data_IF_787046217891
#
_entry.id   IF_787046217891
#
_cell.length_a   1.000
_cell.length_b   1.000
_cell.length_c   1.000
_cell.angle_alpha   90.00
_cell.angle_beta   90.00
_cell.angle_gamma   90.00
#
_symmetry.space_group_name_H-M   'P 1'
#
loop_
_entity.id
_entity.type
_entity.pdbx_description
1 polymer ?
#
# COMPACT_ATOMS: atom_id res chain seq x y z
N UNK A 1 -4.47 17.07 6.31
CA UNK A 1 -3.67 17.49 7.39
C UNK A 1 -2.20 16.97 7.38
N UNK A 2 -2.21 15.97 7.49
CA UNK A 2 -0.96 14.79 7.22
C UNK A 2 -0.07 14.87 5.99
N UNK A 3 -0.72 15.21 4.99
CA UNK A 3 0.06 15.07 3.39
C UNK A 3 0.65 16.21 3.62
N UNK A 4 -0.08 17.43 3.94
CA UNK A 4 0.99 18.43 3.33
C UNK A 4 1.69 18.95 5.06
N UNK A 5 1.94 18.16 5.80
CA UNK A 5 3.41 17.97 6.93
C UNK A 5 4.01 17.17 6.26
N UNK A 6 3.72 16.11 5.72
CA UNK A 6 4.80 14.86 5.07
C UNK A 6 5.55 15.86 4.03
N UNK A 7 4.45 16.75 3.07
CA UNK A 7 5.09 17.51 1.60
C UNK A 7 5.77 18.52 2.44
N UNK A 8 5.80 19.26 3.03
CA UNK A 8 6.40 19.92 4.17
C UNK A 8 7.55 19.95 4.60
N UNK A 9 8.06 18.58 5.34
CA UNK A 9 9.44 17.75 5.82
C UNK A 9 10.06 17.47 4.64
N UNK A 10 9.57 16.67 3.49
CA UNK A 10 10.24 16.52 2.21
C UNK A 10 10.94 17.40 1.70
N UNK A 11 9.89 19.06 2.16
CA UNK A 11 10.43 20.17 1.01
C UNK A 11 11.53 20.42 1.84
N UNK A 12 11.92 20.74 3.17
CA UNK A 12 12.49 20.78 4.09
C UNK A 12 13.78 20.60 4.07
N UNK A 13 14.21 18.83 3.27
CA UNK A 13 14.97 18.02 2.97
C UNK A 13 15.92 18.67 1.52
N UNK A 14 15.43 19.39 0.97
CA UNK A 14 15.65 20.01 -0.68
C UNK A 14 15.19 19.38 -1.35
N UNK A 15 14.55 18.17 -1.55
CA UNK A 15 13.63 17.64 -2.10
C UNK A 15 12.34 18.23 -2.98
N UNK A 16 12.72 18.32 -4.37
CA UNK A 16 11.61 19.51 -4.65
C UNK A 16 10.46 18.45 -5.40
N UNK A 17 9.30 18.33 -5.34
CA UNK A 17 7.79 17.80 -5.49
C UNK A 17 6.77 18.82 -6.52
N UNK A 18 6.85 17.63 -7.69
CA UNK A 18 5.77 18.08 -9.02
C UNK A 18 4.98 17.24 -8.73
N UNK A 19 3.69 17.84 -8.59
CA UNK A 19 2.33 17.46 -8.60
C UNK A 19 1.38 17.09 -9.75
N UNK A 20 0.69 15.90 -10.46
CA UNK A 20 0.00 16.67 -11.44
C UNK A 20 0.44 15.70 -12.93
N UNK A 21 1.94 16.03 -12.67
CA UNK A 21 2.40 15.23 -13.62
C UNK A 21 3.15 13.81 -13.47
N UNK A 22 3.95 13.54 -14.74
CA UNK A 22 4.42 12.25 -14.97
C UNK A 22 5.73 12.37 -15.52
N UNK A 23 6.57 11.34 -16.15
CA UNK A 23 7.25 11.43 -16.74
C UNK A 23 7.04 11.03 -18.05
N UNK A 24 7.20 11.72 -18.84
CA UNK A 24 6.62 11.88 -20.41
C UNK A 24 7.46 10.98 -21.16
N UNK A 25 8.88 11.54 -20.85
CA UNK A 25 9.99 11.19 -21.76
C UNK A 25 11.29 11.27 -21.10
N UNK A 26 12.30 10.65 -21.51
CA UNK A 26 13.70 10.30 -20.85
C UNK A 26 14.88 10.22 -22.19
N UNK A 27 15.74 10.94 -22.27
CA UNK A 27 16.39 10.80 -23.69
C UNK A 27 17.87 10.24 -22.37
N UNK A 28 18.66 9.69 -23.15
CA UNK A 28 20.19 9.00 -22.47
C UNK A 28 20.97 10.21 -22.71
N UNK A 29 21.74 10.77 -21.87
CA UNK A 29 23.30 11.66 -22.31
C UNK A 29 24.28 10.85 -21.80
N UNK A 30 25.39 11.59 -21.93
CA UNK A 30 26.76 11.10 -21.77
C UNK A 30 27.00 10.69 -20.14
N UNK A 31 26.43 11.78 -19.05
CA UNK A 31 27.01 12.16 -17.87
C UNK A 31 25.17 12.12 -17.03
N UNK A 32 24.45 10.96 -17.28
CA UNK A 32 22.91 10.88 -17.17
C UNK A 32 21.95 11.14 -17.79
N UNK A 33 20.90 12.11 -17.14
CA UNK A 33 19.46 11.55 -18.19
C UNK A 33 18.70 13.12 -17.99
N UNK A 34 18.30 13.61 -19.46
CA UNK A 34 16.91 14.38 -19.44
C UNK A 34 16.15 13.73 -19.33
N UNK A 35 15.14 14.31 -18.39
CA UNK A 35 13.72 14.02 -18.19
C UNK A 35 12.58 15.73 -18.41
N UNK A 36 11.87 14.75 -19.37
CA UNK A 36 10.71 16.01 -19.84
C UNK A 36 9.59 15.36 -19.45
N UNK A 37 8.79 16.38 -17.96
CA UNK A 37 7.32 15.92 -17.33
C UNK A 37 6.19 15.81 -18.43
N UNK A 38 4.91 15.35 -18.35
CA UNK A 38 3.98 15.82 -19.08
C UNK A 38 3.41 17.12 -18.94
N UNK A 39 4.06 17.91 -18.19
CA UNK A 39 3.81 19.75 -17.59
C UNK A 39 4.64 20.18 -18.68
N UNK A 40 5.36 19.32 -19.22
CA UNK A 40 6.78 20.21 -20.01
C UNK A 40 7.53 20.96 -19.70
N UNK A 41 7.97 20.46 -18.28
CA UNK A 41 8.66 20.62 -17.04
C UNK A 41 10.11 19.42 -17.66
N UNK A 42 11.64 20.07 -17.36
CA UNK A 42 12.68 19.66 -17.69
C UNK A 42 13.66 19.62 -16.29
N UNK A 43 14.07 18.28 -16.24
CA UNK A 43 15.25 18.10 -15.18
C UNK A 43 16.35 16.93 -15.95
N UNK A 44 17.31 17.42 -15.67
CA UNK A 44 18.25 16.43 -15.53
C UNK A 44 18.92 15.57 -14.38
N UNK A 45 19.32 14.43 -14.48
CA UNK A 45 19.16 13.68 -13.68
C UNK A 45 20.23 12.31 -13.35
N UNK A 46 21.57 12.18 -12.37
CA UNK A 46 22.04 11.19 -12.50
C UNK A 46 21.26 9.75 -12.97
N UNK A 47 20.34 9.67 -11.84
CA UNK A 47 19.85 8.47 -11.85
C UNK A 47 17.94 8.69 -11.68
N UNK A 48 17.39 7.45 -11.88
CA UNK A 48 15.79 7.07 -12.18
C UNK A 48 15.83 6.68 -11.51
N UNK A 49 14.80 6.83 -10.61
CA UNK A 49 14.21 5.10 -9.81
C UNK A 49 12.24 5.33 -10.21
N UNK A 50 11.94 4.22 -10.30
CA UNK A 50 10.72 4.34 -10.83
C UNK A 50 9.94 3.46 -9.81
N UNK A 51 9.03 4.52 -8.77
CA UNK A 51 7.94 3.99 -8.05
C UNK A 51 6.47 4.14 -8.59
N UNK A 52 6.22 3.60 -9.12
CA UNK A 52 4.90 3.84 -9.70
C UNK A 52 4.31 2.42 -9.34
N UNK A 53 4.44 1.75 -8.83
CA UNK A 53 3.77 0.15 -8.11
C UNK A 53 4.14 -1.03 -8.51
N UNK A 54 3.54 -2.22 -8.30
CA UNK A 54 3.95 -3.27 -8.60
C UNK A 54 2.57 -3.69 -9.41
N UNK A 55 2.68 -4.64 -10.44
CA UNK A 55 2.08 -5.79 -10.62
C UNK A 55 1.88 -7.31 -10.28
N UNK A 56 1.01 -8.14 -10.08
CA UNK A 56 1.12 -9.72 -9.70
C UNK A 56 1.82 -10.18 -11.00
N UNK A 57 2.58 -11.11 -10.32
CA UNK A 57 3.43 -11.95 -11.53
C UNK A 57 2.18 -12.93 -11.34
N UNK A 58 1.26 -13.22 -12.07
CA UNK A 58 0.05 -13.82 -12.25
C UNK A 58 0.60 -15.13 -13.71
N UNK A 59 1.64 -15.14 -14.30
CA UNK A 59 2.31 -16.10 -15.65
C UNK A 59 2.56 -17.19 -15.34
N UNK A 60 2.28 -17.46 -13.75
CA UNK A 60 2.56 -19.25 -13.74
C UNK A 60 1.36 -20.05 -12.89
N UNK A 61 -0.15 -19.36 -13.95
CA UNK A 61 -0.95 -20.04 -13.84
C UNK A 61 -1.62 -19.55 -15.35
N UNK A 62 -2.06 -20.87 -15.94
CA UNK A 62 -3.27 -20.46 -16.80
C UNK A 62 -4.44 -19.80 -16.87
N UNK A 63 -4.47 -18.67 -17.33
CA UNK A 63 -6.13 -17.93 -16.81
C UNK A 63 -6.71 -18.60 -17.30
N UNK A 64 -6.83 -19.79 -18.21
CA UNK A 64 -8.27 -20.49 -18.87
C UNK A 64 -8.58 -21.73 -17.45
N UNK A 65 -7.63 -22.30 -16.73
CA UNK A 65 -7.48 -23.08 -15.74
C UNK A 65 -8.45 -22.35 -14.93
N UNK A 66 -7.09 -21.31 -14.03
CA UNK A 66 -7.48 -20.54 -12.85
C UNK A 66 -7.69 -19.45 -12.91
N UNK A 67 -8.99 -18.47 -12.21
CA UNK A 67 -9.25 -17.40 -12.29
C UNK A 67 -8.36 -16.13 -11.93
N UNK A 68 -8.05 -15.17 -12.57
CA UNK A 68 -6.88 -14.29 -12.95
C UNK A 68 -7.97 -12.80 -12.85
N UNK A 69 -7.29 -12.05 -11.86
CA UNK A 69 -7.82 -10.36 -12.17
C UNK A 69 -6.66 -9.46 -11.84
N UNK A 70 -6.52 -8.99 -11.28
CA UNK A 70 -5.11 -8.35 -10.99
C UNK A 70 -3.96 -9.10 -10.11
N UNK A 71 -5.03 -10.06 -9.52
CA UNK A 71 -4.02 -11.32 -9.08
C UNK A 71 -4.63 -12.65 -9.35
N UNK A 72 -3.92 -13.68 -8.72
CA UNK A 72 -4.72 -15.08 -8.38
C UNK A 72 -5.95 -14.91 -7.80
N UNK A 73 -7.24 -15.39 -7.99
CA UNK A 73 -8.77 -15.01 -6.82
C UNK A 73 -8.58 -16.11 -6.09
N UNK A 74 -8.84 -15.95 -5.04
CA UNK A 74 -8.82 -17.17 -3.88
C UNK A 74 -9.96 -16.82 -3.13
N UNK A 75 -10.37 -18.05 -2.80
CA UNK A 75 -11.65 -17.49 -0.90
C UNK A 75 -10.81 -17.68 -0.49
N UNK A 76 -11.98 -18.07 0.80
CA UNK A 76 -11.25 -17.44 2.27
C UNK A 76 -10.58 -18.51 3.03
N UNK A 77 -10.24 -19.94 2.26
CA UNK A 77 -9.68 -21.23 2.96
C UNK A 77 -8.02 -20.77 1.85
N UNK A 78 -7.92 -19.52 0.81
CA UNK A 78 -6.73 -19.30 -0.03
C UNK A 78 -6.57 -20.23 -1.00
N UNK A 79 -7.88 -21.11 -1.66
CA UNK A 79 -7.77 -22.08 -2.44
C UNK A 79 -8.23 -20.73 -3.48
N UNK A 80 -7.40 -21.61 -5.28
CA UNK A 80 -7.93 -20.93 -6.14
C UNK A 80 -9.27 -21.49 -6.79
N UNK A 81 -9.79 -21.12 -8.15
CA UNK A 81 -10.92 -21.74 -8.64
C UNK A 81 -10.92 -23.35 -8.82
N UNK A 82 -9.36 -23.83 -8.75
CA UNK A 82 -9.36 -24.68 -9.47
C UNK A 82 -8.80 -25.58 -8.47
N UNK A 83 -9.77 -26.71 -7.20
CA UNK A 83 -9.67 -27.34 -6.82
C UNK A 83 -8.39 -27.79 -6.24
N UNK A 84 -7.62 -27.58 -4.86
CA UNK A 84 -6.06 -28.37 -4.87
C UNK A 84 -5.31 -26.99 -4.83
N UNK A 85 -5.11 -26.41 -5.89
CA UNK A 85 -4.50 -25.63 -5.87
C UNK A 85 -5.10 -24.17 -5.22
N UNK A 86 -3.85 -23.61 -3.91
CA UNK A 86 -3.98 -22.38 -3.31
C UNK A 86 -2.49 -21.31 -4.00
N UNK A 87 -3.11 -19.74 -3.78
CA UNK A 87 -2.60 -19.03 -4.00
C UNK A 87 -1.95 -17.80 -2.63
N UNK A 88 -1.43 -17.47 -2.55
CA UNK A 88 -0.68 -16.55 -1.26
C UNK A 88 -0.19 -15.50 -1.46
N UNK A 89 -0.16 -14.25 -0.90
CA UNK A 89 0.86 -12.90 -0.53
C UNK A 89 0.00 -12.25 -2.33
N UNK A 90 1.74 -11.67 -2.63
CA UNK A 90 1.28 -10.61 -3.84
C UNK A 90 0.69 -11.05 -5.17
N UNK A 91 0.69 -12.48 -5.21
CA UNK A 91 -0.10 -12.61 -6.66
C UNK A 91 -0.72 -12.87 -6.41
N UNK A 92 -1.80 -13.15 -4.85
CA UNK A 92 -3.29 -13.40 -4.67
C UNK A 92 -3.96 -12.36 -4.58
N UNK A 93 -5.38 -12.52 -5.07
CA UNK A 93 -6.71 -11.33 -4.60
C UNK A 93 -7.30 -11.95 -2.98
N UNK A 94 -6.84 -11.38 -2.26
CA UNK A 94 -7.52 -12.00 -0.92
C UNK A 94 -8.64 -10.65 -0.69
N UNK A 95 -8.99 -11.25 0.91
CA UNK A 95 -10.53 -10.18 1.04
C UNK A 95 -9.41 -8.71 2.06
N UNK A 96 -9.84 -7.73 1.11
CA UNK A 96 -9.74 -6.52 2.42
C UNK A 96 -11.24 -6.17 3.37
N UNK A 97 -10.95 -6.12 5.04
CA UNK A 97 -11.77 -6.51 5.60
C UNK A 97 -12.84 -5.09 5.94
N UNK A 98 -12.75 -3.88 5.94
CA UNK A 98 -13.26 -2.61 5.70
C UNK A 98 -14.54 -2.99 3.95
N UNK A 99 -13.82 -3.30 3.19
CA UNK A 99 -15.27 -3.33 2.61
C UNK A 99 -15.76 -4.74 1.96
N UNK A 100 -14.82 -5.65 2.63
CA UNK A 100 -15.06 -7.21 1.88
C UNK A 100 -14.28 -7.44 0.15
N UNK A 101 -13.84 -6.15 -0.25
CA UNK A 101 -13.72 -6.68 -1.64
C UNK A 101 -12.35 -7.36 -1.71
N UNK A 102 -11.92 -8.17 -2.80
CA UNK A 102 -10.92 -8.84 -3.20
C UNK A 102 -9.96 -7.96 -4.08
N UNK A 103 -8.91 -8.11 -3.31
CA UNK A 103 -7.57 -7.08 -3.59
C UNK A 103 -6.27 -7.75 -3.34
N UNK A 104 -4.81 -7.71 -3.97
CA UNK A 104 -3.98 -7.56 -3.56
C UNK A 104 -3.69 -6.93 -2.45
N UNK A 105 -2.95 -6.98 -1.02
CA UNK A 105 -2.62 -6.71 -0.37
C UNK A 105 -0.86 -6.99 0.39
N UNK A 106 -0.58 -6.12 -0.78
CA UNK A 106 1.10 -6.38 -1.14
C UNK A 106 1.87 -6.37 0.29
N UNK A 107 1.68 -7.08 1.52
CA UNK A 107 2.13 -6.99 3.03
C UNK A 107 2.73 -7.75 3.17
N UNK A 108 4.09 -7.99 3.79
CA UNK A 108 4.74 -9.03 4.13
C UNK A 108 3.75 -10.15 5.35
N UNK A 109 3.20 -8.94 6.43
CA UNK A 109 2.42 -10.25 7.29
C UNK A 109 1.35 -10.64 6.87
N UNK A 110 0.98 -9.91 5.70
CA UNK A 110 -0.10 -10.22 4.85
C UNK A 110 0.16 -11.61 4.12
N UNK A 111 1.00 -11.61 3.53
CA UNK A 111 1.34 -12.76 3.07
C UNK A 111 1.61 -14.19 3.89
N UNK A 112 2.33 -13.60 4.98
CA UNK A 112 2.82 -14.74 6.19
C UNK A 112 1.74 -15.26 6.54
N UNK A 113 0.19 -14.77 6.67
CA UNK A 113 -0.72 -14.75 7.39
C UNK A 113 -1.55 -16.07 6.11
N UNK A 114 -1.61 -15.30 5.10
CA UNK A 114 -2.13 -15.90 3.77
C UNK A 114 -1.73 -17.77 3.28
N UNK A 115 -0.25 -17.38 3.48
CA UNK A 115 0.27 -19.00 3.59
C UNK A 115 0.17 -19.94 4.51
N UNK A 116 0.18 -19.06 5.31
CA UNK A 116 -0.38 -20.09 6.22
C UNK A 116 -1.49 -20.78 6.65
N UNK A 117 -2.59 -20.09 5.87
CA UNK A 117 -3.89 -20.52 5.54
C UNK A 117 -3.94 -21.60 4.84
N UNK A 118 -3.20 -21.02 3.64
CA UNK A 118 -2.99 -22.07 2.46
C UNK A 118 -2.28 -23.35 2.93
N UNK A 119 -1.31 -23.21 3.82
CA UNK A 119 -0.93 -24.48 4.51
C UNK A 119 -1.30 -25.21 5.37
N UNK A 120 -1.73 -25.39 6.31
CA UNK A 120 -3.06 -25.69 6.93
C UNK A 120 -3.99 -26.15 6.50
N UNK A 121 -4.35 -25.71 5.05
CA UNK A 121 -6.03 -26.33 3.87
C UNK A 121 -5.11 -27.28 3.36
N UNK A 122 -3.69 -27.47 3.09
CA UNK A 122 -3.45 -28.06 2.11
C UNK A 122 -2.84 -29.05 2.75
N UNK A 123 -2.75 -29.01 4.26
CA UNK A 123 -2.21 -29.95 5.03
C UNK A 123 -3.42 -30.91 5.36
N UNK A 124 -4.74 -30.74 5.35
CA UNK A 124 -5.96 -31.16 5.33
C UNK A 124 -6.76 -30.33 6.94
N UNK A 125 -6.17 -29.67 7.57
CA UNK A 125 -6.16 -29.22 8.45
C UNK A 125 -7.94 -27.88 7.83
N UNK A 126 -8.60 -27.05 9.16
CA UNK A 126 -9.63 -26.54 8.61
C UNK A 126 -8.68 -24.92 8.92
N UNK A 127 -8.16 -23.85 7.79
CA UNK A 127 -7.98 -22.40 8.22
C UNK A 127 -9.04 -21.76 7.26
N UNK A 128 -8.99 -20.52 8.04
CA UNK A 128 -9.67 -19.43 7.13
C UNK A 128 -8.95 -17.77 7.38
N UNK A 129 -8.93 -17.18 6.32
CA UNK A 129 -8.24 -15.80 6.16
C UNK A 129 -9.89 -14.89 6.12
N UNK A 130 -9.48 -14.41 7.54
CA UNK A 130 -10.72 -13.53 7.56
C UNK A 130 -10.41 -11.98 6.82
N UNK A 131 -9.60 -12.22 6.28
CA UNK A 131 -8.97 -10.67 5.76
C UNK A 131 -7.59 -9.94 6.25
N UNK A 132 -7.27 -9.07 5.93
CA UNK A 132 -6.71 -7.70 6.04
C UNK A 132 -6.88 -6.29 6.06
N UNK A 133 -6.68 -5.78 6.98
CA UNK A 133 -6.61 -4.06 6.61
C UNK A 133 -5.43 -3.22 6.03
N UNK A 134 -5.83 -2.24 5.15
CA UNK A 134 -4.62 -1.81 4.22
C UNK A 134 -3.82 -0.75 5.31
N UNK A 135 -2.62 -1.44 5.44
CA UNK A 135 -1.91 -0.35 6.43
C UNK A 135 -0.30 0.08 6.01
N UNK A 136 0.14 0.96 6.26
CA UNK A 136 1.60 1.24 5.76
C UNK A 136 2.39 1.76 7.12
N UNK A 137 3.34 0.88 7.66
CA UNK A 137 4.43 1.66 8.76
C UNK A 137 5.38 1.82 7.98
N UNK A 138 5.84 3.18 7.95
CA UNK A 138 7.42 3.37 7.56
C UNK A 138 7.87 4.88 8.57
N UNK A 139 9.46 4.99 8.56
CA UNK A 139 10.01 5.86 8.93
C UNK A 139 11.08 6.53 7.75
N UNK A 140 10.31 7.82 7.38
CA UNK A 140 11.20 8.79 6.62
C UNK A 140 11.65 10.37 7.18
N UNK A 141 12.89 10.69 6.77
CA UNK A 141 13.11 12.20 6.71
C UNK A 141 12.44 12.41 8.24
N UNK A 142 12.84 11.68 9.55
CA UNK A 142 12.83 11.94 10.59
C UNK A 142 11.30 11.47 11.36
N UNK A 143 10.64 11.46 10.46
CA UNK A 143 9.72 10.74 10.93
C UNK A 143 8.73 9.47 11.10
N UNK A 144 8.05 9.18 11.85
CA UNK A 144 7.09 7.86 12.26
C UNK A 144 6.17 8.48 11.64
N UNK A 145 5.51 7.18 10.46
CA UNK A 145 4.45 7.38 9.85
C UNK A 145 3.87 6.36 10.04
N UNK A 146 2.35 5.54 10.21
CA UNK A 146 1.39 4.84 10.60
C UNK A 146 0.64 5.13 9.63
N UNK A 147 -0.14 4.52 9.01
CA UNK A 147 -1.36 4.43 7.74
C UNK A 147 -1.97 3.03 8.05
N UNK A 148 -3.33 3.57 8.77
CA UNK A 148 -4.21 2.42 8.68
C UNK A 148 -5.46 2.47 8.57
N UNK A 149 -6.23 1.34 7.27
CA UNK A 149 -7.54 1.66 7.01
C UNK A 149 -7.34 2.40 5.77
N UNK A 150 -8.42 3.30 5.22
CA UNK A 150 -8.39 4.36 3.83
C UNK A 150 -8.93 5.83 4.65
N UNK A 151 -8.18 6.46 4.62
CA UNK A 151 -7.95 7.57 4.75
C UNK A 151 -8.55 8.63 4.80
N UNK A 152 -8.71 7.96 2.93
CA UNK A 152 -9.44 9.27 1.76
C UNK A 152 -10.79 9.35 1.87
N UNK A 153 -11.62 8.37 2.69
CA UNK A 153 -12.71 8.55 2.81
C UNK A 153 -13.43 9.82 3.05
N UNK A 154 -14.35 10.00 2.86
CA UNK A 154 -15.08 11.10 3.22
C UNK A 154 -16.02 11.26 4.42
N UNK A 155 -15.53 11.15 5.61
CA UNK A 155 -16.00 12.13 6.68
C UNK A 155 -15.78 12.65 7.99
N UNK A 156 -16.35 12.24 9.25
CA UNK A 156 -15.89 13.25 10.04
C UNK A 156 -14.13 12.96 10.52
N UNK A 157 -13.60 13.98 10.43
CA UNK A 157 -11.94 13.79 10.59
C UNK A 157 -12.03 14.19 12.13
N UNK A 158 -11.51 13.37 13.10
CA UNK A 158 -11.09 13.18 14.28
C UNK A 158 -9.21 13.90 14.60
N UNK A 159 -8.95 14.29 15.47
CA UNK A 159 -7.51 14.90 15.68
C UNK A 159 -7.32 15.28 16.91
N UNK A 160 -6.05 14.63 17.17
CA UNK A 160 -5.43 14.83 18.66
C UNK A 160 -3.68 15.35 18.22
N UNK A 161 -3.28 15.90 19.20
CA UNK A 161 -2.31 16.87 18.88
C UNK A 161 -2.07 17.61 18.18
N UNK A 162 -0.56 18.06 17.87
CA UNK A 162 -0.65 19.03 16.90
C UNK A 162 0.53 18.82 15.64
N UNK A 163 0.53 19.01 14.75
CA UNK A 163 1.48 19.03 13.30
C UNK A 163 2.69 18.76 13.20
N UNK A 164 3.05 19.71 13.79
CA UNK A 164 4.49 20.86 14.09
C UNK A 164 5.13 20.62 15.21
N UNK A 165 4.75 20.14 16.65
CA UNK A 165 5.12 19.62 17.50
C UNK A 165 6.48 18.74 18.04
N UNK A 166 6.50 17.94 16.77
CA UNK A 166 7.41 16.92 16.72
C UNK A 166 7.29 15.53 17.96
N UNK A 167 5.20 15.36 18.29
CA UNK A 167 4.83 14.95 19.06
C UNK A 167 3.76 14.08 18.56
N UNK A 168 3.19 13.10 19.27
CA UNK A 168 2.39 12.47 18.62
C UNK A 168 1.03 13.06 17.95
N UNK A 169 0.56 12.76 16.93
CA UNK A 169 -0.55 13.38 16.09
C UNK A 169 -0.84 12.34 15.78
N UNK A 170 -2.34 12.02 15.75
CA UNK A 170 -3.35 11.65 15.27
C UNK A 170 -4.71 12.08 14.44
N UNK A 171 -4.85 11.21 13.48
CA UNK A 171 -6.08 11.91 12.43
C UNK A 171 -6.74 10.74 12.17
N UNK A 172 -8.00 10.64 12.37
CA UNK A 172 -8.90 9.49 12.51
C UNK A 172 -10.11 9.96 11.40
N UNK A 173 -10.67 8.95 10.62
CA UNK A 173 -11.71 9.49 9.45
C UNK A 173 -12.79 8.46 9.90
N UNK A 174 -13.90 9.06 10.28
CA UNK A 174 -14.76 8.48 10.70
C UNK A 174 -15.86 8.47 9.53
N UNK A 175 -16.90 7.26 8.67
CA UNK A 175 -17.58 7.38 7.80
C UNK A 175 -18.62 6.52 8.43
N UNK A 176 -19.61 6.73 8.16
CA UNK A 176 -20.92 6.62 8.17
C UNK A 176 -20.95 6.11 9.94
N UNK A 177 -20.33 6.77 10.68
CA UNK A 177 -20.17 6.21 12.22
C UNK A 177 -19.36 5.31 13.05
N UNK A 178 -18.69 4.48 11.80
CA UNK A 178 -17.43 3.49 11.64
C UNK A 178 -16.08 4.17 11.79
N UNK A 179 -14.60 3.67 12.25
CA UNK A 179 -13.56 4.30 11.90
C UNK A 179 -13.02 3.41 10.48
N UNK A 180 -13.13 4.59 9.80
CA UNK A 180 -12.56 4.29 7.94
C UNK A 180 -10.73 4.08 7.76
N UNK A 181 -9.97 4.82 8.71
CA UNK A 181 -8.74 5.27 8.72
C UNK A 181 -7.96 5.72 9.92
N UNK A 182 -6.79 5.77 10.36
CA UNK A 182 -5.90 6.47 11.03
C UNK A 182 -4.84 6.81 10.38
N UNK A 183 -4.14 8.37 10.49
CA UNK A 183 -2.78 8.36 10.29
C UNK A 183 -1.83 8.86 11.64
N UNK A 184 -0.95 8.05 11.93
CA UNK A 184 -0.22 8.60 13.59
C UNK A 184 1.03 9.06 13.04
N UNK A 185 1.55 10.13 13.25
CA UNK A 185 2.56 10.50 13.30
C UNK A 185 3.79 10.86 14.46
N UNK A 186 4.82 10.62 14.56
CA UNK A 186 6.11 10.44 15.08
C UNK A 186 5.90 9.87 16.57
N UNK A 187 4.78 8.99 16.57
CA UNK A 187 4.96 7.51 17.17
C UNK A 187 4.72 6.41 17.09
N UNK A 188 5.69 5.19 16.82
CA UNK A 188 5.52 3.85 17.00
C UNK A 188 4.57 3.24 18.15
N UNK A 189 4.46 3.80 19.15
CA UNK A 189 4.71 2.60 20.19
C UNK A 189 2.71 2.48 20.43
N UNK A 190 1.79 3.06 19.69
CA UNK A 190 0.56 3.25 19.65
C UNK A 190 0.24 2.63 18.38
N UNK A 191 0.87 1.78 17.58
CA UNK A 191 0.75 1.42 16.33
C UNK A 191 0.80 0.24 16.16
N UNK A 192 2.17 -0.78 17.34
CA UNK A 192 2.31 -1.67 17.34
C UNK A 192 1.94 -2.97 18.01
N UNK A 193 0.42 -2.95 18.17
CA UNK A 193 -0.31 -3.31 19.59
C UNK A 193 -0.88 -4.22 18.50
#
# INVERSE_FOLDING_TARGET
AVSHEIEKRVKDQGVELAFGCSIGSVEEKENGFDCTLTDSCHYEADLIVLCIGTRANTGVVDPQEIQVDRGILVNEEMETSCPGIYAAGDCSQGREMQTGKQMIIGLWANAGHQGATAGHNMAGDSGSYDGNILHNITHFMGMDFVGLGDCRRTGKILTHGALDSGELYIEAVIDQGELAGVNILDNYRISGL
#
